data_IF_915694851846
#
_entry.id   IF_915694851846
#
_cell.length_a   1.000
_cell.length_b   1.000
_cell.length_c   1.000
_cell.angle_alpha   90.00
_cell.angle_beta   90.00
_cell.angle_gamma   90.00
#
_symmetry.space_group_name_H-M   'P 1'
#
loop_
_entity.id
_entity.type
_entity.pdbx_description
1 polymer ?
#
# COMPACT_ATOMS: atom_id res chain seq x y z
N UNK A 1 -13.08 -24.36 -0.84
CA UNK A 1 -12.04 -24.26 -1.43
C UNK A 1 -11.80 -21.97 -0.16
N UNK A 2 -12.92 -21.76 -0.48
CA UNK A 2 -13.05 -20.51 -0.05
C UNK A 2 -12.51 -20.12 1.75
N UNK A 3 -12.55 -21.63 2.69
CA UNK A 3 -12.31 -21.34 3.60
C UNK A 3 -10.44 -21.26 4.10
N UNK A 4 -10.05 -22.20 2.91
CA UNK A 4 -8.40 -21.57 2.91
C UNK A 4 -7.92 -20.70 2.68
N UNK A 5 -9.01 -19.58 1.54
CA UNK A 5 -8.54 -18.45 1.42
C UNK A 5 -9.06 -17.35 2.25
N UNK A 6 -8.79 -17.90 3.74
CA UNK A 6 -9.21 -17.00 5.07
C UNK A 6 -7.98 -17.06 5.29
N UNK A 7 -6.99 -17.67 5.20
CA UNK A 7 -5.79 -18.88 6.15
C UNK A 7 -4.89 -17.02 6.00
N UNK A 8 -4.44 -16.46 4.44
CA UNK A 8 -3.99 -15.17 4.65
C UNK A 8 -4.92 -14.24 4.96
N UNK A 9 -5.85 -14.14 4.94
CA UNK A 9 -6.35 -12.85 5.47
C UNK A 9 -5.92 -12.84 7.31
N UNK A 10 -6.27 -13.81 7.65
CA UNK A 10 -6.08 -13.92 9.36
C UNK A 10 -4.58 -13.84 9.40
N UNK A 11 -3.47 -14.45 8.52
CA UNK A 11 -2.12 -14.34 9.17
C UNK A 11 -1.38 -13.01 8.82
N UNK A 12 -2.57 -12.43 7.66
CA UNK A 12 -1.58 -10.57 7.51
C UNK A 12 -2.39 -9.84 8.74
N UNK A 13 -3.46 -10.05 9.18
CA UNK A 13 -4.02 -9.13 9.82
C UNK A 13 -3.50 -9.70 11.62
N UNK A 14 -2.93 -11.17 11.89
CA UNK A 14 -2.14 -11.39 13.31
C UNK A 14 -0.63 -10.90 13.12
N UNK A 15 0.01 -10.72 12.18
CA UNK A 15 1.50 -10.51 11.80
C UNK A 15 1.35 -8.64 11.96
N UNK A 16 0.16 -8.48 11.34
CA UNK A 16 -0.09 -6.25 11.31
C UNK A 16 -0.26 -6.30 12.99
N UNK A 17 -1.29 -7.14 13.77
CA UNK A 17 -1.62 -6.71 15.13
C UNK A 17 -0.35 -6.55 16.43
N UNK A 18 0.15 -8.11 15.96
CA UNK A 18 1.22 -8.04 16.96
C UNK A 18 2.53 -7.37 16.47
N UNK A 19 2.97 -7.05 15.31
CA UNK A 19 3.83 -5.96 15.12
C UNK A 19 3.61 -4.76 15.35
N UNK A 20 2.71 -4.38 15.48
CA UNK A 20 2.46 -2.54 15.85
C UNK A 20 2.58 -2.46 17.19
N UNK A 21 2.41 -3.14 18.63
CA UNK A 21 3.03 -2.79 19.59
C UNK A 21 3.86 -2.96 19.84
N UNK A 22 4.91 -3.84 19.27
CA UNK A 22 6.65 -3.61 19.35
C UNK A 22 7.20 -2.37 18.49
N UNK A 23 6.27 -2.05 17.21
CA UNK A 23 6.79 -0.77 16.55
C UNK A 23 6.48 0.12 17.72
N UNK A 24 5.34 0.67 17.63
CA UNK A 24 5.00 1.90 18.85
C UNK A 24 6.26 1.71 19.56
N UNK A 25 6.48 0.91 20.36
CA UNK A 25 7.40 0.99 21.91
C UNK A 25 8.98 0.97 21.08
N UNK A 26 9.41 0.82 20.02
CA UNK A 26 10.33 1.24 19.24
C UNK A 26 10.35 2.74 19.06
N UNK A 27 9.24 2.90 17.84
CA UNK A 27 9.29 3.98 17.04
C UNK A 27 9.62 5.57 18.79
N UNK A 28 8.88 5.16 19.73
CA UNK A 28 8.61 6.34 20.99
C UNK A 28 10.08 5.99 21.49
N UNK A 29 10.41 5.15 21.54
CA UNK A 29 12.06 5.03 22.18
C UNK A 29 13.32 5.60 21.07
N UNK A 30 13.12 5.31 19.91
CA UNK A 30 13.80 6.26 18.93
C UNK A 30 13.86 7.34 18.17
N UNK A 31 13.04 8.26 18.86
CA UNK A 31 12.20 9.79 19.06
C UNK A 31 11.34 9.71 17.44
N UNK A 32 10.39 8.46 17.07
CA UNK A 32 9.91 8.58 15.32
C UNK A 32 8.57 8.75 16.23
N UNK A 33 8.26 9.72 16.77
CA UNK A 33 7.21 10.37 17.59
C UNK A 33 6.68 11.91 17.18
N UNK A 34 5.19 11.87 17.12
CA UNK A 34 4.61 13.39 16.63
C UNK A 34 3.78 13.52 17.89
N UNK A 35 3.24 14.88 18.31
CA UNK A 35 2.11 15.39 18.81
C UNK A 35 1.23 15.28 18.37
N UNK A 36 0.20 14.59 18.80
CA UNK A 36 -1.15 14.39 18.54
C UNK A 36 -2.11 16.00 18.87
N UNK A 37 -2.19 16.72 17.45
CA UNK A 37 -2.72 18.22 17.54
C UNK A 37 -3.98 18.06 17.66
N UNK A 38 -4.96 17.03 17.71
CA UNK A 38 -6.37 16.62 17.66
C UNK A 38 -6.83 16.65 19.17
N UNK A 39 -5.84 16.70 19.79
CA UNK A 39 -6.04 16.30 21.17
C UNK A 39 -5.71 17.55 22.13
N UNK A 40 -6.11 17.81 23.29
CA UNK A 40 -5.93 19.16 24.07
C UNK A 40 -4.50 18.64 24.57
N UNK A 41 -4.73 17.28 25.20
CA UNK A 41 -3.45 16.96 25.87
C UNK A 41 -1.85 16.70 25.24
N UNK A 42 -2.03 16.88 23.69
CA UNK A 42 -1.05 16.45 23.03
C UNK A 42 0.21 15.61 23.36
N UNK A 43 -0.73 13.93 23.80
CA UNK A 43 0.22 12.78 23.60
C UNK A 43 1.28 12.54 22.64
N UNK A 44 1.93 11.77 22.75
CA UNK A 44 3.29 11.57 22.25
C UNK A 44 2.20 10.29 21.27
N UNK A 45 2.57 10.18 19.93
CA UNK A 45 1.97 9.10 19.39
C UNK A 45 3.00 8.87 18.36
N UNK A 46 3.09 7.71 17.84
CA UNK A 46 4.32 7.02 17.15
C UNK A 46 4.13 7.27 16.01
N UNK A 47 5.06 7.45 14.77
CA UNK A 47 4.93 7.66 13.31
C UNK A 47 5.42 6.29 12.69
N UNK A 48 5.09 6.65 11.48
CA UNK A 48 5.14 5.45 10.79
C UNK A 48 4.46 3.73 10.75
N UNK A 49 3.52 3.85 11.29
CA UNK A 49 2.71 2.94 11.89
C UNK A 49 1.99 1.87 10.52
N UNK A 50 2.22 2.53 9.40
CA UNK A 50 2.21 1.49 7.91
C UNK A 50 2.71 0.21 8.07
N UNK A 51 4.28 0.35 8.21
CA UNK A 51 5.21 -0.59 8.44
C UNK A 51 4.54 -1.81 8.95
N UNK A 52 3.71 -1.43 9.84
CA UNK A 52 3.42 -3.38 10.41
C UNK A 52 2.28 -3.11 9.54
N UNK A 53 1.41 -2.95 8.97
CA UNK A 53 0.31 -2.80 8.07
C UNK A 53 0.85 -3.35 6.85
N UNK A 54 1.76 -2.85 6.19
CA UNK A 54 2.76 -3.27 5.36
C UNK A 54 3.61 -4.79 5.11
N UNK A 55 4.08 -5.05 6.42
CA UNK A 55 4.22 -6.68 7.02
C UNK A 55 3.13 -7.31 6.69
N UNK A 56 1.68 -7.48 7.58
CA UNK A 56 1.43 -7.71 7.29
C UNK A 56 0.34 -8.64 5.84
N UNK A 57 0.15 -7.15 5.29
CA UNK A 57 -0.04 -7.23 3.41
C UNK A 57 0.77 -8.23 2.97
N UNK A 58 2.11 -8.06 2.97
CA UNK A 58 3.11 -8.91 2.22
C UNK A 58 2.83 -10.49 2.59
N UNK A 59 2.91 -10.99 4.11
CA UNK A 59 2.48 -11.55 4.31
C UNK A 59 1.53 -12.55 3.90
N UNK A 60 0.21 -11.68 4.11
CA UNK A 60 -0.77 -11.87 3.60
C UNK A 60 -1.11 -12.55 1.78
N UNK A 61 -0.29 -11.76 1.38
CA UNK A 61 0.34 -12.24 -0.17
C UNK A 61 0.75 -13.24 -0.62
N UNK A 62 2.10 -13.35 0.13
CA UNK A 62 2.92 -14.46 0.06
C UNK A 62 2.30 -15.72 0.28
N UNK A 63 1.63 -15.95 1.55
CA UNK A 63 0.88 -17.16 1.98
C UNK A 63 0.05 -17.50 1.26
N UNK A 64 -0.94 -16.58 0.36
CA UNK A 64 -2.17 -16.26 -0.63
C UNK A 64 -1.60 -17.04 -2.34
N UNK A 65 -0.12 -16.50 -2.38
CA UNK A 65 0.33 -17.39 -3.34
C UNK A 65 0.99 -18.33 -3.48
N UNK A 66 1.51 -18.96 -1.70
CA UNK A 66 1.81 -20.13 -1.58
C UNK A 66 1.16 -21.44 -1.54
N UNK A 67 -0.18 -20.92 -0.86
CA UNK A 67 -1.21 -21.96 -1.21
C UNK A 67 -2.07 -22.23 -2.53
N UNK A 68 -1.92 -20.82 -3.26
CA UNK A 68 -2.93 -20.78 -4.43
C UNK A 68 -1.28 -21.93 -5.53
N UNK A 69 -0.09 -21.99 -5.23
CA UNK A 69 0.92 -22.86 -5.96
C UNK A 69 0.96 -23.91 -5.26
N UNK A 70 1.35 -24.60 -4.34
CA UNK A 70 1.51 -25.39 -3.48
C UNK A 70 0.33 -26.41 -3.47
N UNK A 71 -0.72 -26.06 -2.80
CA UNK A 71 -1.93 -26.80 -2.69
C UNK A 71 -2.99 -26.70 -3.83
N UNK A 72 -2.93 -25.92 -4.30
CA UNK A 72 -4.27 -25.37 -5.64
C UNK A 72 -3.13 -25.58 -7.10
N UNK A 73 -1.67 -26.05 -7.17
CA UNK A 73 -1.39 -26.27 -7.97
C UNK A 73 -1.51 -25.21 -9.33
N UNK A 74 -1.58 -24.26 -9.26
CA UNK A 74 -2.30 -23.14 -10.24
C UNK A 74 -1.67 -22.22 -10.00
N UNK A 75 -1.15 -21.74 -11.18
CA UNK A 75 0.10 -20.70 -11.43
C UNK A 75 -0.27 -19.19 -12.28
N UNK A 76 -2.14 -19.63 -12.43
CA UNK A 76 -2.95 -18.38 -13.32
C UNK A 76 -2.61 -16.90 -11.95
N UNK A 77 -2.54 -16.19 -12.99
CA UNK A 77 -2.14 -14.12 -12.03
C UNK A 77 -0.88 -14.22 -11.28
N UNK A 78 -0.12 -15.09 -10.88
CA UNK A 78 0.94 -15.02 -10.59
C UNK A 78 1.78 -13.70 -10.42
N UNK A 79 2.06 -13.41 -12.12
CA UNK A 79 2.59 -12.69 -12.45
C UNK A 79 1.64 -10.85 -11.70
N UNK A 80 0.32 -10.62 -12.02
CA UNK A 80 -0.40 -9.97 -11.75
C UNK A 80 -0.01 -9.72 -10.53
N UNK A 81 -0.19 -10.42 -9.93
CA UNK A 81 -0.24 -10.39 -8.31
C UNK A 81 1.23 -10.02 -8.03
N UNK A 82 2.35 -10.86 -8.26
CA UNK A 82 3.78 -10.05 -7.65
C UNK A 82 3.64 -8.33 -8.52
N UNK A 83 3.05 -8.18 -9.79
CA UNK A 83 3.43 -6.82 -9.92
C UNK A 83 2.52 -5.93 -9.13
N UNK A 84 1.35 -6.03 -8.80
CA UNK A 84 0.67 -5.52 -7.82
C UNK A 84 1.48 -5.19 -6.73
N UNK A 85 1.88 -6.19 -5.74
CA UNK A 85 2.64 -6.36 -4.99
C UNK A 85 3.78 -5.34 -4.82
N UNK A 86 4.49 -5.34 -5.71
CA UNK A 86 5.86 -4.39 -6.41
C UNK A 86 5.79 -2.72 -5.98
N UNK A 87 4.27 -2.79 -6.92
CA UNK A 87 3.41 -1.35 -7.29
C UNK A 87 3.30 -0.90 -5.92
N UNK A 88 2.70 -1.28 -5.31
CA UNK A 88 2.25 -1.47 -3.49
C UNK A 88 3.53 -0.85 -2.82
N UNK A 89 4.37 -1.81 -2.66
CA UNK A 89 5.84 -1.77 -2.01
C UNK A 89 6.68 -0.50 -2.61
N UNK A 90 6.56 -0.19 -3.86
CA UNK A 90 7.11 1.10 -4.20
C UNK A 90 6.95 2.68 -3.81
N UNK A 91 5.23 2.47 -3.73
CA UNK A 91 4.73 3.30 -3.32
C UNK A 91 4.35 3.28 -1.46
N UNK A 92 4.40 2.05 -1.11
CA UNK A 92 4.65 2.37 0.39
C UNK A 92 6.03 2.63 1.01
N UNK A 93 7.07 2.48 0.29
CA UNK A 93 8.82 2.78 0.24
C UNK A 93 8.67 4.25 0.40
N UNK A 94 8.10 4.87 -0.88
CA UNK A 94 7.92 6.52 -0.91
C UNK A 94 7.37 6.94 0.26
N UNK A 95 6.59 6.32 0.51
CA UNK A 95 5.31 7.12 1.95
C UNK A 95 6.45 6.83 3.04
N UNK A 96 6.72 5.95 3.50
CA UNK A 96 7.72 5.57 4.50
C UNK A 96 8.77 6.60 4.64
N UNK A 97 9.49 6.71 3.43
CA UNK A 97 10.64 7.72 3.57
C UNK A 97 10.05 9.34 3.55
N UNK A 98 9.31 9.08 3.50
CA UNK A 98 8.81 10.68 3.43
C UNK A 98 8.26 11.05 5.01
N UNK A 99 8.09 9.87 5.45
CA UNK A 99 7.84 9.87 6.95
C UNK A 99 8.52 10.02 7.83
N UNK A 100 9.70 9.17 7.71
CA UNK A 100 10.94 8.97 8.44
C UNK A 100 11.74 10.61 8.45
N UNK A 101 11.31 11.20 7.41
CA UNK A 101 12.35 12.63 6.91
C UNK A 101 11.57 13.12 7.38
N UNK A 102 10.22 13.30 7.90
CA UNK A 102 9.74 14.50 8.83
C UNK A 102 8.71 15.77 7.77
N UNK A 103 8.50 16.05 8.29
CA UNK A 103 7.46 17.17 7.91
C UNK A 103 8.49 18.41 7.23
N UNK A 104 9.45 18.62 8.00
CA UNK A 104 10.62 19.65 6.80
C UNK A 104 11.49 19.12 6.22
N UNK A 105 11.83 18.43 6.16
CA UNK A 105 12.81 17.70 5.25
C UNK A 105 11.99 16.91 4.33
N UNK A 106 11.43 16.64 4.15
CA UNK A 106 9.54 15.89 3.66
C UNK A 106 10.45 15.77 2.07
N UNK A 107 10.01 14.44 1.13
CA UNK A 107 10.25 14.30 -0.11
C UNK A 107 9.70 15.59 -0.70
N UNK A 108 10.19 15.87 -1.78
CA UNK A 108 9.85 17.22 -2.75
C UNK A 108 8.91 16.33 -3.33
N UNK A 109 7.52 17.66 -3.60
CA UNK A 109 6.18 17.28 -4.38
C UNK A 109 6.58 16.70 -5.33
N UNK A 110 7.35 17.56 -6.38
CA UNK A 110 7.89 17.05 -7.69
C UNK A 110 8.71 15.19 -7.81
N UNK A 111 9.20 15.11 -7.02
CA UNK A 111 10.21 13.78 -6.51
C UNK A 111 9.11 12.85 -6.55
N UNK A 112 8.63 13.27 -5.70
CA UNK A 112 7.30 12.15 -5.13
C UNK A 112 6.49 11.52 -6.23
N UNK A 113 6.28 13.06 -6.85
CA UNK A 113 4.99 12.52 -8.58
C UNK A 113 6.34 11.30 -9.31
N UNK A 114 7.39 11.77 -9.52
CA UNK A 114 8.33 11.41 -10.29
C UNK A 114 8.45 9.82 -9.91
N UNK A 115 8.90 9.51 -8.52
CA UNK A 115 8.85 8.03 -8.13
C UNK A 115 7.59 7.54 -8.03
N UNK A 116 6.28 8.03 -7.95
CA UNK A 116 5.22 7.11 -8.23
C UNK A 116 4.88 6.67 -9.71
N UNK A 117 5.32 7.66 -10.90
CA UNK A 117 4.68 7.13 -11.97
C UNK A 117 5.96 6.11 -12.41
N UNK A 118 7.62 5.93 -12.16
CA UNK A 118 8.26 4.73 -11.86
C UNK A 118 7.70 3.83 -11.20
N UNK A 119 6.90 3.73 -9.98
CA UNK A 119 6.27 2.52 -8.97
C UNK A 119 4.90 2.01 -10.22
N UNK A 120 4.34 3.05 -11.26
CA UNK A 120 3.59 2.16 -11.64
C UNK A 120 4.15 1.30 -13.11
N UNK A 121 5.62 1.41 -13.61
CA UNK A 121 6.04 0.45 -14.28
C UNK A 121 5.48 -0.64 -14.33
N UNK A 122 5.58 -1.47 -13.08
CA UNK A 122 5.68 -3.03 -13.40
C UNK A 122 3.96 -3.16 -13.86
N UNK A 123 2.51 -2.90 -13.22
CA UNK A 123 1.26 -2.86 -13.98
C UNK A 123 1.27 -2.58 -15.50
N UNK A 124 1.87 -1.35 -15.79
CA UNK A 124 1.82 -0.71 -16.87
C UNK A 124 2.22 -2.07 -18.18
N UNK A 125 3.56 -2.71 -17.46
CA UNK A 125 4.05 -3.22 -18.32
C UNK A 125 3.38 -5.04 -18.54
N UNK A 126 2.47 -5.47 -17.51
CA UNK A 126 1.84 -6.35 -17.70
C UNK A 126 0.77 -5.89 -18.69
N UNK A 127 0.15 -5.08 -18.38
CA UNK A 127 -1.22 -4.50 -19.04
C UNK A 127 -0.79 -4.07 -20.33
N UNK A 128 0.41 -4.29 -20.96
CA UNK A 128 0.58 -3.41 -22.45
C UNK A 128 0.60 -4.98 -23.36
N UNK A 129 -0.64 -4.34 -24.18
CA UNK A 129 -1.15 -5.27 -25.46
C UNK A 129 -1.77 -5.95 -25.03
N UNK A 130 -2.70 -5.74 -23.58
CA UNK A 130 -3.89 -6.73 -23.24
C UNK A 130 -5.29 -5.35 -23.46
N UNK A 131 -5.17 -4.46 -24.01
CA UNK A 131 -6.10 -3.36 -24.51
C UNK A 131 -7.14 -3.93 -25.87
N UNK A 132 -7.88 -4.17 -25.82
CA UNK A 132 -8.44 -4.21 -27.26
C UNK A 132 -9.44 -3.55 -27.68
N UNK A 133 -8.60 -2.15 -27.28
CA UNK A 133 -9.60 -0.02 -27.56
C UNK A 133 -8.37 -0.35 -28.50
N UNK A 134 -9.21 -0.29 -29.84
CA UNK A 134 -8.47 -0.06 -31.18
C UNK A 134 -7.19 0.96 -31.97
N UNK A 135 -6.60 0.17 -32.42
CA UNK A 135 -5.37 0.39 -33.35
C UNK A 135 -3.99 1.64 -32.67
N UNK A 136 -4.22 2.49 -31.85
CA UNK A 136 -3.23 2.81 -31.93
C UNK A 136 -3.05 3.75 -29.98
N UNK A 137 -4.30 3.15 -29.46
CA UNK A 137 -4.12 3.80 -28.17
C UNK A 137 -3.71 2.77 -27.04
N UNK A 138 -3.33 1.74 -27.50
CA UNK A 138 -2.79 0.21 -26.96
C UNK A 138 -2.01 0.23 -26.15
N UNK A 139 -0.62 1.37 -26.18
CA UNK A 139 0.14 1.27 -25.30
C UNK A 139 0.22 3.32 -24.44
N UNK A 140 -0.44 4.05 -24.85
CA UNK A 140 -1.20 5.16 -24.01
C UNK A 140 -1.64 5.22 -23.17
N UNK A 141 -2.98 3.95 -23.47
CA UNK A 141 -4.17 3.91 -22.45
C UNK A 141 -3.51 3.54 -20.92
N UNK A 142 -3.03 1.76 -20.96
CA UNK A 142 -2.17 1.87 -19.89
C UNK A 142 -1.07 2.67 -19.22
N UNK A 143 -0.66 3.40 -20.08
CA UNK A 143 0.41 3.91 -19.78
C UNK A 143 0.12 5.31 -19.26
N UNK A 144 -0.71 5.99 -19.49
CA UNK A 144 -1.04 7.23 -18.97
C UNK A 144 -2.57 7.04 -17.65
N UNK A 145 -3.30 5.79 -17.57
CA UNK A 145 -4.51 5.27 -17.04
C UNK A 145 -3.95 5.03 -15.12
N UNK A 146 -2.60 3.78 -15.85
CA UNK A 146 -2.32 3.22 -14.45
C UNK A 146 -1.42 4.28 -13.92
N UNK A 147 -0.74 5.06 -14.41
CA UNK A 147 0.36 5.86 -13.74
C UNK A 147 -0.38 7.17 -13.43
N UNK A 148 -1.41 7.56 -13.94
CA UNK A 148 -2.38 8.82 -13.62
C UNK A 148 -2.95 8.24 -12.25
N UNK A 149 -3.53 7.02 -12.54
CA UNK A 149 -4.43 6.06 -11.36
C UNK A 149 -3.45 6.18 -9.96
N UNK A 150 -2.18 5.56 -9.79
CA UNK A 150 -1.42 4.98 -8.87
C UNK A 150 -1.16 6.48 -8.32
N UNK A 151 -0.46 7.70 -9.15
CA UNK A 151 -0.50 9.16 -8.22
C UNK A 151 -1.31 9.46 -8.09
N UNK A 152 -2.64 9.97 -8.66
CA UNK A 152 -3.36 10.41 -8.08
C UNK A 152 -4.40 9.39 -6.91
N UNK A 153 -4.28 8.50 -6.74
CA UNK A 153 -4.98 7.57 -5.28
C UNK A 153 -3.61 7.83 -4.49
N UNK A 154 -2.86 7.76 -4.92
CA UNK A 154 -1.51 8.05 -3.64
C UNK A 154 -1.71 9.25 -2.61
N UNK A 155 -1.58 9.75 -3.81
CA UNK A 155 -1.89 11.79 -3.37
C UNK A 155 -2.88 12.27 -3.24
N UNK A 156 -4.13 11.46 -2.99
CA UNK A 156 -5.50 12.09 -2.64
C UNK A 156 -5.72 11.66 -0.97
N UNK A 157 -5.21 10.24 -1.18
CA UNK A 157 -5.64 9.99 0.22
C UNK A 157 -4.09 10.43 1.31
N UNK A 158 -2.75 10.86 0.55
CA UNK A 158 -2.13 11.61 1.72
C UNK A 158 -2.49 12.85 2.39
N UNK A 159 -3.67 13.61 1.09
CA UNK A 159 -4.35 14.93 1.31
C UNK A 159 -5.78 14.86 2.27
N UNK A 160 -6.11 13.43 2.32
CA UNK A 160 -7.38 13.57 3.12
C UNK A 160 -7.05 13.47 4.43
N UNK A 161 -5.88 13.36 4.64
CA UNK A 161 -5.14 12.80 6.13
C UNK A 161 -5.19 13.66 7.02
N UNK A 162 -6.24 14.38 7.63
CA UNK A 162 -6.24 15.27 8.48
C UNK A 162 -7.05 14.99 9.65
N UNK A 163 -7.89 14.27 9.87
CA UNK A 163 -8.30 14.17 10.84
C UNK A 163 -7.89 12.34 11.77
N UNK A 164 -7.76 12.72 13.18
CA UNK A 164 -7.82 11.07 13.41
C UNK A 164 -8.70 9.68 12.90
N UNK A 165 -8.08 9.00 12.41
CA UNK A 165 -9.46 7.53 12.22
C UNK A 165 -9.43 7.75 10.75
N UNK A 166 -9.86 9.22 9.97
CA UNK A 166 -10.16 9.00 9.16
C UNK A 166 -9.85 8.57 7.92
N UNK A 167 -8.44 8.57 8.03
CA UNK A 167 -7.68 7.73 6.56
C UNK A 167 -8.57 5.82 6.47
N UNK A 168 -8.02 5.36 7.80
CA UNK A 168 -8.39 3.72 8.77
C UNK A 168 -9.82 3.81 8.31
N UNK A 169 -10.85 4.57 8.54
CA UNK A 169 -12.03 4.41 8.00
C UNK A 169 -12.37 4.45 6.27
N UNK A 170 -12.03 5.61 5.97
CA UNK A 170 -12.00 5.41 4.52
C UNK A 170 -11.25 4.34 3.46
N UNK A 171 -10.54 3.59 4.09
CA UNK A 171 -9.71 2.43 3.55
C UNK A 171 -10.20 1.31 3.80
N UNK A 172 -11.01 0.94 4.95
CA UNK A 172 -12.27 0.01 5.47
C UNK A 172 -13.16 -0.10 4.79
N UNK A 173 -13.75 1.24 4.16
CA UNK A 173 -14.95 1.88 2.86
C UNK A 173 -14.48 1.41 1.61
N UNK A 174 -12.89 1.40 1.51
CA UNK A 174 -12.80 1.38 -0.48
C UNK A 174 -12.65 -0.09 -0.77
N UNK A 175 -11.86 -0.63 0.77
CA UNK A 175 -11.25 -2.07 0.58
C UNK A 175 -12.68 -2.87 0.45
N UNK A 176 -13.22 -2.33 1.76
CA UNK A 176 -15.16 -3.49 1.63
C UNK A 176 -15.92 -3.47 0.44
N UNK A 177 -15.73 -2.22 0.52
CA UNK A 177 -16.69 -1.99 -1.22
C UNK A 177 -16.38 -2.82 -2.66
N UNK A 178 -14.75 -2.69 -2.82
CA UNK A 178 -14.12 -4.01 -3.63
C UNK A 178 -14.20 -5.45 -3.26
N UNK A 179 -14.74 -5.37 -2.22
CA UNK A 179 -14.73 -7.28 -2.06
C UNK A 179 -15.83 -7.36 -2.14
N UNK A 180 -17.38 -6.34 -2.57
CA UNK A 180 -18.12 -7.08 -2.74
C UNK A 180 -18.48 -7.53 -4.32
#
# INVERSE_FOLDING_TARGET
MQILLLVPLFLGFLVAFFSLPFWIKRAKKEGLSGKDMHKTTKEEVAEAGGVCVMMGFIMGILSYIAIKTFYFNSYEDIMEIFSSLAVILIVAFVGFTDDILGWKIGVNRTLRVIFLIFASLPLIVINAGQTSVGSNLELIYPVLLIAVGIVGASSTFNFIAGYNGLESSQGIIILFSLSL
#
